data_IF_066228201756
#
_entry.id   IF_066228201756
#
_cell.length_a   1.000
_cell.length_b   1.000
_cell.length_c   1.000
_cell.angle_alpha   90.00
_cell.angle_beta   90.00
_cell.angle_gamma   90.00
#
_symmetry.space_group_name_H-M   'P 1'
#
loop_
_entity.id
_entity.type
_entity.pdbx_description
1 polymer ?
#
# COMPACT_ATOMS: atom_id res chain seq x y z
N UNK A 1 4.30 -17.01 -1.80
CA UNK A 1 3.80 -16.81 -3.09
C UNK A 1 2.27 -16.18 -3.33
N UNK A 2 2.18 -15.32 -4.26
CA UNK A 2 0.49 -14.98 -5.20
C UNK A 2 0.97 -14.98 -6.71
N UNK A 3 -0.39 -15.71 -6.77
CA UNK A 3 -0.54 -15.99 -8.43
C UNK A 3 -1.87 -15.47 -8.28
N UNK A 4 -1.76 -14.73 -9.80
CA UNK A 4 -2.92 -13.97 -10.54
C UNK A 4 -3.90 -15.01 -11.65
N UNK A 5 -4.33 -15.86 -11.66
CA UNK A 5 -5.13 -16.33 -12.78
C UNK A 5 -6.60 -16.16 -13.50
N UNK A 6 -6.26 -15.51 -14.78
CA UNK A 6 -7.41 -15.31 -15.88
C UNK A 6 -8.21 -14.03 -15.24
N UNK A 7 -7.43 -13.08 -14.63
CA UNK A 7 -7.85 -11.87 -14.15
C UNK A 7 -8.29 -11.08 -14.83
N UNK A 8 -9.64 -10.48 -14.86
CA UNK A 8 -10.27 -9.29 -15.40
C UNK A 8 -10.97 -8.39 -14.73
N UNK A 9 -11.24 -7.35 -14.95
CA UNK A 9 -11.71 -6.14 -14.29
C UNK A 9 -12.26 -4.99 -15.37
N UNK A 10 -13.71 -5.09 -15.32
CA UNK A 10 -14.24 -3.77 -16.25
C UNK A 10 -15.14 -3.17 -15.38
N UNK A 11 -15.34 -1.71 -15.71
CA UNK A 11 -16.14 -0.53 -15.52
C UNK A 11 -16.66 -0.46 -15.95
N UNK A 12 -18.08 -0.29 -15.91
CA UNK A 12 -19.54 -0.51 -16.82
C UNK A 12 -19.07 -1.59 -18.58
N UNK A 13 -18.82 -0.61 -19.40
CA UNK A 13 -18.56 -1.21 -20.53
C UNK A 13 -17.05 -1.35 -21.08
N UNK A 14 -16.23 -0.46 -19.99
CA UNK A 14 -14.90 -0.50 -20.53
C UNK A 14 -14.15 -1.75 -20.00
N UNK A 15 -13.64 -2.36 -20.40
CA UNK A 15 -12.69 -3.57 -19.94
C UNK A 15 -11.12 -2.89 -19.22
N UNK A 16 -10.83 -2.90 -18.55
CA UNK A 16 -9.36 -2.69 -17.30
C UNK A 16 -8.47 -3.85 -17.81
N UNK A 17 -8.55 -4.71 -16.98
CA UNK A 17 -7.76 -5.65 -17.35
C UNK A 17 -8.50 -6.89 -17.96
N UNK A 18 -7.66 -7.60 -18.47
CA UNK A 18 -8.64 -8.41 -19.49
C UNK A 18 -7.27 -10.00 -19.67
N UNK A 19 -7.36 -10.85 -18.89
CA UNK A 19 -7.12 -12.08 -18.68
C UNK A 19 -5.53 -12.28 -18.32
N UNK A 20 -5.32 -11.55 -17.24
CA UNK A 20 -3.92 -11.32 -16.48
C UNK A 20 -3.49 -12.19 -16.13
N UNK A 21 -2.49 -12.68 -16.31
CA UNK A 21 -1.59 -14.24 -15.46
C UNK A 21 -0.59 -13.53 -14.94
N UNK A 22 0.01 -13.71 -13.76
CA UNK A 22 0.98 -13.25 -13.26
C UNK A 22 1.55 -13.96 -11.68
N UNK A 23 2.74 -14.04 -11.73
CA UNK A 23 2.97 -15.05 -10.29
C UNK A 23 4.55 -13.98 -9.35
N UNK A 24 4.29 -14.34 -8.08
CA UNK A 24 5.50 -13.17 -7.42
C UNK A 24 5.67 -14.18 -6.31
N UNK A 25 7.02 -14.27 -6.28
CA UNK A 25 7.19 -15.45 -5.29
C UNK A 25 8.00 -14.31 -4.10
N UNK A 26 8.40 -15.29 -3.22
CA UNK A 26 8.71 -14.58 -2.19
C UNK A 26 10.84 -13.92 -2.32
N UNK A 27 10.60 -12.92 -1.34
CA UNK A 27 12.50 -12.81 -1.55
C UNK A 27 12.69 -11.93 -3.18
N UNK A 28 11.64 -11.79 -3.58
CA UNK A 28 11.60 -11.19 -5.26
C UNK A 28 11.08 -9.71 -5.17
N UNK A 29 11.61 -9.09 -6.39
CA UNK A 29 10.91 -7.28 -6.48
C UNK A 29 10.72 -7.46 -8.04
N UNK A 30 9.42 -6.90 -7.97
CA UNK A 30 9.00 -6.89 -9.31
C UNK A 30 8.38 -5.53 -9.64
N UNK A 31 8.93 -4.89 -10.65
CA UNK A 31 8.43 -3.69 -11.38
C UNK A 31 7.16 -4.12 -12.34
N UNK A 32 6.00 -3.33 -12.17
CA UNK A 32 4.82 -3.03 -13.03
C UNK A 32 5.22 -2.30 -14.20
N UNK A 33 5.59 -1.72 -15.14
CA UNK A 33 6.00 -0.93 -15.97
C UNK A 33 4.41 -0.95 -17.54
N UNK A 34 4.48 0.49 -17.28
CA UNK A 34 2.62 0.23 -18.61
C UNK A 34 2.91 1.74 -18.59
N UNK A 35 2.18 2.11 -19.01
CA UNK A 35 1.57 3.76 -19.78
C UNK A 35 0.74 4.23 -18.56
N UNK A 36 -0.17 5.43 -18.29
CA UNK A 36 -0.99 5.87 -17.47
C UNK A 36 -2.29 5.49 -18.30
N UNK A 37 -2.80 4.47 -17.44
CA UNK A 37 -4.33 4.27 -17.87
C UNK A 37 -4.35 2.94 -17.94
N UNK A 38 -2.95 1.79 -18.33
CA UNK A 38 -2.84 0.71 -18.62
C UNK A 38 -3.07 -0.45 -17.78
N UNK A 39 -3.67 0.14 -16.11
CA UNK A 39 -4.66 -0.47 -15.30
C UNK A 39 -3.66 -0.92 -14.47
N UNK A 40 -2.42 -0.45 -14.08
CA UNK A 40 -1.44 -0.56 -12.54
C UNK A 40 -2.13 -0.48 -11.22
N UNK A 41 -2.84 0.53 -11.14
CA UNK A 41 -3.52 1.05 -9.84
C UNK A 41 -4.80 -0.01 -10.04
N UNK A 42 -5.26 -0.34 -11.23
CA UNK A 42 -6.52 -1.17 -10.95
C UNK A 42 -6.65 -2.73 -10.87
N UNK A 43 -4.97 -3.75 -11.23
CA UNK A 43 -4.72 -4.26 -10.48
C UNK A 43 -4.36 -4.34 -8.90
N UNK A 44 -3.61 -3.59 -8.40
CA UNK A 44 -3.52 -3.63 -7.32
C UNK A 44 -4.84 -3.37 -6.31
N UNK A 45 -5.47 -2.50 -6.66
CA UNK A 45 -6.87 -2.66 -6.45
C UNK A 45 -7.55 -3.99 -5.89
N UNK A 46 -7.45 -5.07 -6.88
CA UNK A 46 -7.98 -5.97 -7.50
C UNK A 46 -7.12 -7.35 -6.14
N UNK A 47 -5.97 -6.99 -6.33
CA UNK A 47 -4.95 -7.52 -5.40
C UNK A 47 -4.87 -7.33 -3.96
N UNK A 48 -5.44 -6.40 -3.43
CA UNK A 48 -5.28 -5.76 -2.09
C UNK A 48 -6.81 -6.22 -1.83
N UNK A 49 -7.75 -6.23 -2.51
CA UNK A 49 -9.28 -6.80 -2.12
C UNK A 49 -10.24 -5.61 -1.76
N UNK A 50 -9.83 -4.52 -2.99
CA UNK A 50 -10.39 -3.17 -3.01
C UNK A 50 -11.55 -3.22 -3.51
N UNK A 51 -11.23 -4.01 -5.21
CA UNK A 51 -11.73 -3.84 -6.42
C UNK A 51 -12.59 -5.43 -6.23
N UNK A 52 -13.68 -5.64 -6.94
CA UNK A 52 -14.20 -6.89 -7.32
C UNK A 52 -13.42 -7.08 -8.91
N UNK A 53 -13.61 -8.84 -9.20
CA UNK A 53 -12.90 -8.88 -10.12
C UNK A 53 -13.18 -10.50 -10.31
N UNK A 54 -13.47 -10.60 -11.69
CA UNK A 54 -13.27 -11.81 -12.11
C UNK A 54 -11.82 -12.92 -12.70
N UNK A 55 -11.95 -14.34 -12.22
CA UNK A 55 -10.89 -14.92 -12.60
C UNK A 55 -10.01 -15.12 -10.96
N UNK A 56 -8.99 -15.27 -10.31
CA UNK A 56 -8.59 -16.03 -9.77
C UNK A 56 -7.40 -15.22 -8.89
N UNK A 57 -7.24 -14.47 -7.83
CA UNK A 57 -6.07 -14.45 -6.86
C UNK A 57 -5.75 -15.54 -5.45
N UNK A 58 -4.91 -15.82 -6.21
CA UNK A 58 -4.16 -17.29 -4.51
C UNK A 58 -3.43 -16.67 -4.08
N UNK A 59 -3.08 -16.31 -2.32
CA UNK A 59 -2.35 -16.23 -1.56
C UNK A 59 -1.97 -16.81 -0.22
N UNK A 60 -0.99 -16.97 0.46
CA UNK A 60 -0.86 -17.98 1.71
C UNK A 60 -2.38 -16.89 2.21
N UNK A 61 -3.27 -17.75 3.44
CA UNK A 61 -4.07 -16.97 4.17
C UNK A 61 -3.74 -16.38 5.18
N UNK A 62 -2.39 -16.17 5.60
CA UNK A 62 -1.69 -15.65 6.42
C UNK A 62 -0.54 -14.51 6.11
N UNK A 63 -0.37 -14.17 4.71
CA UNK A 63 -0.08 -13.59 4.21
C UNK A 63 -0.60 -12.21 4.48
N UNK A 64 0.00 -10.85 5.04
CA UNK A 64 -0.26 -9.95 5.48
C UNK A 64 0.41 -8.80 4.17
N UNK A 65 -0.45 -8.18 3.08
CA UNK A 65 -0.17 -7.52 2.09
C UNK A 65 -0.38 -5.87 2.74
N UNK A 66 0.57 -4.81 2.47
CA UNK A 66 0.42 -3.30 2.83
C UNK A 66 0.37 -2.80 1.56
N UNK A 67 -0.31 -1.87 1.47
CA UNK A 67 -0.46 -1.00 0.12
C UNK A 67 -0.35 0.49 0.24
N UNK A 68 0.55 0.91 -0.26
CA UNK A 68 1.02 2.36 -0.64
C UNK A 68 -0.18 2.94 -1.79
N UNK A 69 -0.64 3.78 -1.82
CA UNK A 69 -1.95 4.09 -2.94
C UNK A 69 -1.18 5.66 -3.94
N UNK A 70 -1.02 5.36 -4.97
CA UNK A 70 -0.62 6.95 -5.30
C UNK A 70 -0.71 8.35 -5.06
N UNK A 71 -2.03 8.46 -4.42
CA UNK A 71 -2.97 9.10 -3.71
C UNK A 71 -2.79 9.10 -2.23
N UNK A 72 -2.21 9.81 -1.11
CA UNK A 72 -2.17 9.70 0.41
C UNK A 72 -3.56 10.89 0.81
N UNK A 73 -4.46 10.23 1.35
CA UNK A 73 -5.13 11.23 2.07
C UNK A 73 -4.86 11.25 3.63
N UNK A 74 -4.75 12.16 4.21
CA UNK A 74 -4.33 12.38 5.25
C UNK A 74 -5.55 13.49 6.06
N UNK A 75 -6.07 13.47 7.34
CA UNK A 75 -6.89 14.30 7.89
C UNK A 75 -6.55 15.40 8.32
N UNK A 76 -7.24 16.75 8.30
CA UNK A 76 -6.35 17.84 8.24
C UNK A 76 -5.58 18.28 9.51
N UNK A 77 -6.12 17.53 10.71
CA UNK A 77 -5.77 18.04 12.17
C UNK A 77 -5.42 16.02 12.50
N UNK A 78 -4.62 15.95 11.99
CA UNK A 78 -3.57 14.93 12.58
C UNK A 78 -2.13 15.03 12.60
N UNK A 79 -1.15 15.04 13.13
CA UNK A 79 0.27 15.18 12.69
C UNK A 79 0.22 13.83 12.40
N UNK A 80 1.94 13.69 12.24
CA UNK A 80 2.72 12.70 11.25
C UNK A 80 2.93 11.46 12.51
N UNK A 81 2.85 11.66 13.89
CA UNK A 81 3.10 10.52 15.30
C UNK A 81 1.63 10.03 15.30
N UNK A 82 0.76 10.74 15.35
CA UNK A 82 -0.55 10.54 15.58
C UNK A 82 -1.32 9.42 14.40
N UNK A 83 -0.95 9.99 13.42
CA UNK A 83 -0.91 9.09 11.63
C UNK A 83 -0.31 8.06 12.07
N UNK A 84 0.67 7.38 12.39
CA UNK A 84 1.58 6.22 12.03
C UNK A 84 1.05 5.43 13.53
N UNK A 85 0.53 6.21 14.73
CA UNK A 85 0.11 5.24 16.13
C UNK A 85 -1.50 4.86 15.11
N UNK A 86 -2.44 5.73 14.79
CA UNK A 86 -4.05 5.30 14.31
C UNK A 86 -3.50 3.93 13.30
N UNK A 87 -2.26 3.98 12.50
CA UNK A 87 -1.74 2.84 11.24
C UNK A 87 -1.49 1.54 12.00
N UNK A 88 -0.72 1.67 13.63
CA UNK A 88 -0.59 0.67 14.01
C UNK A 88 -2.10 0.08 14.86
N UNK A 89 -2.60 0.82 15.51
CA UNK A 89 -3.52 0.46 16.18
C UNK A 89 -4.77 -0.34 15.06
N UNK A 90 -5.10 0.55 14.27
CA UNK A 90 -6.36 -0.28 13.24
C UNK A 90 -5.37 -1.43 12.70
N UNK A 91 -4.45 -2.10 12.85
CA UNK A 91 -4.09 -3.11 12.27
C UNK A 91 -3.75 -4.55 13.35
N UNK A 92 -4.11 -3.82 14.98
CA UNK A 92 -4.15 -4.31 16.05
C UNK A 92 -2.73 -4.74 16.74
N UNK A 93 -1.99 -3.35 16.40
CA UNK A 93 -0.47 -3.61 16.44
C UNK A 93 -0.10 -3.20 18.04
N UNK A 94 0.49 -3.24 19.09
CA UNK A 94 1.54 -2.29 19.87
C UNK A 94 1.80 -0.88 19.60
N UNK A 95 1.51 0.16 19.71
CA UNK A 95 1.85 1.55 19.83
C UNK A 95 3.27 1.39 20.73
N UNK A 96 4.29 1.36 19.79
CA UNK A 96 5.76 2.29 20.30
C UNK A 96 6.11 3.18 19.92
N UNK A 97 6.75 4.31 20.77
CA UNK A 97 6.59 5.40 20.43
C UNK A 97 8.56 5.43 20.29
N UNK A 98 9.06 4.12 20.61
CA UNK A 98 10.25 4.44 20.33
C UNK A 98 10.63 3.42 19.07
N UNK A 99 10.01 2.59 18.41
CA UNK A 99 10.25 2.10 17.00
C UNK A 99 9.79 3.21 16.48
N UNK A 100 8.71 3.98 16.43
CA UNK A 100 8.11 5.47 15.27
C UNK A 100 9.78 6.01 15.34
N UNK A 101 10.01 6.12 16.79
CA UNK A 101 11.36 7.51 16.47
C UNK A 101 12.91 6.84 15.70
N UNK A 102 13.04 5.40 16.14
CA UNK A 102 14.28 5.01 15.75
C UNK A 102 14.12 4.62 13.85
N UNK A 103 12.61 4.33 13.41
CA UNK A 103 12.48 4.21 11.88
C UNK A 103 12.33 5.78 11.57
N UNK A 104 11.92 6.89 12.42
CA UNK A 104 12.40 8.66 11.83
C UNK A 104 13.65 8.82 11.79
N UNK A 105 14.62 8.23 12.35
CA UNK A 105 15.74 8.74 12.30
C UNK A 105 16.70 8.33 11.01
N UNK A 106 15.86 7.84 9.89
CA UNK A 106 15.84 7.02 8.74
C UNK A 106 14.99 8.44 7.65
N UNK A 107 13.95 8.44 8.03
CA UNK A 107 13.07 9.23 7.34
C UNK A 107 12.90 10.91 7.50
N UNK A 108 13.80 11.36 8.77
CA UNK A 108 13.52 12.78 9.27
C UNK A 108 12.61 13.47 9.17
N UNK A 109 11.61 12.92 9.43
CA UNK A 109 10.51 13.33 9.33
C UNK A 109 9.84 14.81 10.57
N UNK A 110 9.54 15.78 10.68
CA UNK A 110 8.65 16.30 11.75
C UNK A 110 7.51 15.96 12.10
N UNK A 111 7.13 14.64 12.71
CA UNK A 111 6.47 14.15 13.51
C UNK A 111 5.49 14.85 14.84
N UNK A 112 5.84 15.67 14.73
CA UNK A 112 4.74 17.05 15.79
C UNK A 112 3.85 18.01 14.78
N UNK A 113 4.50 17.83 13.54
CA UNK A 113 3.69 18.82 12.71
C UNK A 113 2.24 18.20 11.80
N UNK A 114 1.19 18.83 11.73
CA UNK A 114 0.09 18.20 10.96
C UNK A 114 0.66 17.43 9.51
N UNK A 115 0.58 16.10 9.02
CA UNK A 115 0.59 15.66 8.09
C UNK A 115 0.02 16.18 6.68
N UNK A 116 -0.93 17.38 7.05
CA UNK A 116 -1.46 17.98 5.86
C UNK A 116 -0.55 19.04 5.06
N UNK A 117 -0.20 19.45 6.10
CA UNK A 117 1.13 20.57 5.78
C UNK A 117 2.62 20.03 5.43
N UNK A 118 2.53 18.80 5.13
CA UNK A 118 3.80 17.87 4.77
C UNK A 118 3.80 17.65 3.38
N UNK A 119 4.85 18.28 2.33
CA UNK A 119 5.00 18.42 1.03
C UNK A 119 4.91 16.89 0.55
N UNK A 120 4.76 16.79 -0.75
CA UNK A 120 4.02 15.54 -1.62
C UNK A 120 5.32 14.15 -1.26
N UNK A 121 6.65 14.60 -1.33
CA UNK A 121 7.48 13.45 -0.87
C UNK A 121 7.36 12.78 0.50
N UNK A 122 7.16 13.53 1.51
CA UNK A 122 7.37 13.71 3.05
C UNK A 122 6.04 12.86 3.49
N UNK A 123 4.20 13.18 3.05
CA UNK A 123 2.91 12.27 2.41
C UNK A 123 3.84 11.17 2.29
N UNK A 124 4.55 11.06 1.15
CA UNK A 124 5.15 9.62 0.44
C UNK A 124 5.60 8.72 1.95
N UNK A 125 6.58 9.61 2.37
CA UNK A 125 7.49 8.97 3.15
C UNK A 125 6.67 8.78 4.83
N UNK A 126 5.72 9.21 4.53
CA UNK A 126 5.00 8.80 5.70
C UNK A 126 3.73 7.79 5.83
N UNK A 127 3.44 7.37 4.71
CA UNK A 127 2.71 6.41 4.11
C UNK A 127 3.53 5.33 4.29
N UNK A 128 5.39 5.20 3.75
CA UNK A 128 5.36 4.27 3.46
C UNK A 128 6.09 3.94 5.22
N UNK A 129 6.56 4.86 5.83
CA UNK A 129 6.85 4.74 7.17
C UNK A 129 5.48 3.58 8.30
N UNK A 130 4.08 3.91 7.97
CA UNK A 130 3.33 3.38 8.26
C UNK A 130 3.27 2.12 7.79
N UNK A 131 3.86 1.62 6.59
CA UNK A 131 3.77 0.30 5.63
C UNK A 131 4.64 -0.80 6.46
N UNK A 132 5.98 0.27 6.40
CA UNK A 132 7.51 -0.65 7.62
C UNK A 132 6.48 -0.61 8.96
N UNK A 133 5.66 -0.69 9.93
CA UNK A 133 5.71 -0.30 11.25
C UNK A 133 4.27 -1.26 11.40
N UNK A 134 3.77 -1.66 10.36
CA UNK A 134 2.47 -2.70 9.53
C UNK A 134 2.81 -4.01 10.22
N UNK A 135 4.75 -4.18 10.26
CA UNK A 135 4.66 -5.78 9.66
C UNK A 135 4.15 -6.63 8.70
N UNK A 136 4.29 -6.08 7.27
CA UNK A 136 3.56 -6.54 6.17
C UNK A 136 4.45 -7.59 5.72
N UNK A 137 4.21 -8.63 5.02
CA UNK A 137 4.75 -9.79 4.50
C UNK A 137 4.93 -9.27 2.49
N UNK A 138 4.57 -8.41 2.35
CA UNK A 138 3.90 -7.74 0.98
C UNK A 138 3.88 -6.55 1.10
N UNK A 139 4.55 -5.80 -0.25
CA UNK A 139 4.46 -4.51 -0.32
C UNK A 139 4.23 -3.94 -1.03
N UNK A 140 2.82 -3.45 -1.55
CA UNK A 140 2.18 -2.98 -2.78
C UNK A 140 2.83 -1.51 -3.18
N UNK A 141 3.42 -0.63 -4.20
CA UNK A 141 3.43 0.49 -3.95
C UNK A 141 3.11 1.16 -5.03
N UNK A 142 1.88 1.59 -5.53
CA UNK A 142 1.77 2.52 -6.37
C UNK A 142 2.37 4.23 -6.29
N UNK A 143 3.14 4.48 -7.40
CA UNK A 143 4.22 5.18 -7.93
C UNK A 143 4.87 6.19 -6.61
#
# INVERSE_FOLDING_TARGET
>A
MIEVNDLHKKFGKVKVLNGIHLEYHPGKIYGLVGENGAGKTTLFNCMTGIYDYTGSITKSKTLKAGYLSASNFFYSQITGLEYLEFCMKAKGLPVSTLTIQHLNEIFQLPLDRYAAEYSTGMKKKLGFMALLLQENDVFILDE
#
